data_IF_136152028393
#
_entry.id   IF_136152028393
#
_cell.length_a   1.000
_cell.length_b   1.000
_cell.length_c   1.000
_cell.angle_alpha   90.00
_cell.angle_beta   90.00
_cell.angle_gamma   90.00
#
_symmetry.space_group_name_H-M   'P 1'
#
loop_
_entity.id
_entity.type
_entity.pdbx_description
1 polymer ?
#
# COMPACT_ATOMS: atom_id res chain seq x y z
N UNK A 1 5.22 22.76 -28.67
CA UNK A 1 4.29 21.63 -27.27
C UNK A 1 3.52 22.25 -26.67
N UNK A 2 2.74 21.83 -25.93
CA UNK A 2 2.28 22.33 -24.69
C UNK A 2 2.96 21.44 -23.68
N UNK A 3 3.85 22.01 -23.02
CA UNK A 3 4.61 21.53 -21.52
C UNK A 3 5.91 21.57 -22.25
N UNK A 4 6.98 22.25 -23.12
CA UNK A 4 7.92 22.22 -23.76
C UNK A 4 8.52 23.08 -22.36
N UNK A 5 7.99 23.71 -21.52
CA UNK A 5 8.91 24.49 -20.21
C UNK A 5 8.84 24.03 -19.17
N UNK A 6 7.75 23.16 -18.66
CA UNK A 6 7.67 21.89 -17.83
C UNK A 6 8.59 21.23 -17.76
N UNK A 7 9.53 21.07 -16.96
CA UNK A 7 10.70 19.73 -16.72
C UNK A 7 10.01 18.45 -17.03
N UNK A 8 10.59 17.30 -17.63
CA UNK A 8 9.98 15.75 -17.41
C UNK A 8 9.15 15.53 -16.25
N UNK A 9 8.46 15.31 -16.51
CA UNK A 9 7.70 14.65 -14.58
C UNK A 9 8.80 13.79 -13.83
N UNK A 10 9.47 13.01 -14.95
CA UNK A 10 10.15 12.30 -13.89
C UNK A 10 11.31 13.14 -13.38
N UNK A 11 12.40 13.77 -14.69
CA UNK A 11 13.48 14.23 -14.25
C UNK A 11 13.56 15.28 -13.42
N UNK A 12 12.24 16.07 -13.29
CA UNK A 12 12.94 17.48 -12.49
C UNK A 12 12.71 17.13 -11.19
N UNK A 13 11.79 16.21 -10.76
CA UNK A 13 11.29 15.71 -9.24
C UNK A 13 13.07 15.06 -8.81
N UNK A 14 14.00 14.30 -9.65
CA UNK A 14 15.13 13.44 -9.16
C UNK A 14 15.91 13.97 -9.38
N UNK A 15 15.86 15.46 -10.39
CA UNK A 15 17.19 16.68 -10.26
C UNK A 15 17.04 17.27 -8.97
N UNK A 16 16.07 17.51 -8.31
CA UNK A 16 15.74 18.18 -7.44
C UNK A 16 16.04 17.34 -6.33
N UNK A 17 15.70 16.15 -6.14
CA UNK A 17 15.66 15.64 -4.53
C UNK A 17 16.45 14.06 -5.37
N UNK A 18 17.39 14.08 -5.51
CA UNK A 18 18.72 12.81 -6.32
C UNK A 18 17.99 11.28 -5.45
N UNK A 19 18.05 11.55 -3.92
CA UNK A 19 18.20 10.52 -3.18
C UNK A 19 16.26 10.65 -2.90
N UNK A 20 16.05 9.48 -3.55
CA UNK A 20 14.53 9.13 -3.32
C UNK A 20 14.28 8.01 -4.14
N UNK A 21 12.97 7.49 -3.64
CA UNK A 21 12.29 6.19 -4.04
C UNK A 21 11.64 6.16 -5.71
N UNK A 22 11.68 5.98 -6.77
CA UNK A 22 10.45 6.03 -7.94
C UNK A 22 9.53 4.97 -8.44
N UNK A 23 8.28 5.03 -7.64
CA UNK A 23 7.88 3.62 -8.33
C UNK A 23 7.22 3.49 -9.72
N UNK A 24 7.49 2.62 -10.35
CA UNK A 24 6.68 2.90 -11.91
C UNK A 24 5.44 1.64 -11.90
N UNK A 25 4.06 2.00 -11.50
CA UNK A 25 3.17 0.98 -11.68
C UNK A 25 2.71 0.39 -12.86
N UNK A 26 2.54 -0.79 -12.55
CA UNK A 26 1.54 -1.66 -13.43
C UNK A 26 2.41 -1.41 -14.91
N UNK A 27 3.89 -1.98 -14.89
CA UNK A 27 5.13 -1.91 -15.85
C UNK A 27 4.52 -2.82 -17.49
N UNK A 28 3.51 -3.78 -17.18
CA UNK A 28 3.38 -4.64 -18.51
C UNK A 28 2.58 -3.81 -19.56
N UNK A 29 1.75 -3.42 -18.96
CA UNK A 29 1.21 -1.73 -19.62
C UNK A 29 1.89 -0.59 -20.90
N UNK A 30 2.71 -0.68 -20.52
CA UNK A 30 3.31 0.89 -20.58
C UNK A 30 3.97 0.42 -21.99
N UNK A 31 3.93 1.41 -22.84
CA UNK A 31 4.36 1.40 -23.97
C UNK A 31 5.81 0.96 -24.40
N UNK A 32 6.44 0.85 -25.59
CA UNK A 32 7.84 -0.05 -25.73
C UNK A 32 9.01 0.77 -25.78
N UNK A 33 8.39 2.28 -26.23
CA UNK A 33 9.40 3.59 -25.79
C UNK A 33 9.65 3.80 -24.53
N UNK A 34 8.86 3.50 -23.14
CA UNK A 34 9.34 3.73 -22.21
C UNK A 34 10.47 2.72 -21.55
N UNK A 35 10.54 1.54 -22.24
CA UNK A 35 11.52 0.85 -21.43
C UNK A 35 13.34 1.09 -22.37
N UNK A 36 12.79 1.44 -23.22
CA UNK A 36 14.12 2.27 -23.76
C UNK A 36 14.83 3.45 -22.74
N UNK A 37 13.67 4.26 -22.57
CA UNK A 37 14.36 5.22 -21.76
C UNK A 37 14.82 4.90 -19.74
N UNK A 38 13.67 3.21 -19.74
CA UNK A 38 14.17 2.76 -18.23
C UNK A 38 15.87 2.05 -18.64
N UNK A 39 15.60 1.21 -19.48
CA UNK A 39 17.20 0.54 -20.00
C UNK A 39 18.22 2.10 -19.40
N UNK A 40 18.55 2.95 -20.26
CA UNK A 40 19.13 4.14 -19.93
C UNK A 40 19.18 4.05 -18.33
N UNK A 41 18.30 4.53 -17.65
CA UNK A 41 18.33 4.89 -16.18
C UNK A 41 19.06 3.40 -15.96
N UNK A 42 18.62 2.67 -16.15
CA UNK A 42 18.69 1.05 -15.34
C UNK A 42 20.75 0.43 -15.30
N UNK A 43 20.85 1.38 -17.16
CA UNK A 43 22.19 1.19 -17.65
C UNK A 43 23.08 1.84 -16.56
N UNK A 44 23.11 2.83 -17.21
CA UNK A 44 23.81 4.17 -17.16
C UNK A 44 23.99 4.89 -15.91
N UNK A 45 22.77 4.93 -14.82
CA UNK A 45 22.52 5.68 -13.88
C UNK A 45 21.87 6.97 -14.19
N UNK A 46 21.23 7.40 -15.25
CA UNK A 46 20.93 8.50 -15.88
C UNK A 46 20.44 8.43 -16.84
N UNK A 47 19.14 9.71 -17.14
CA UNK A 47 18.68 9.97 -17.85
C UNK A 47 18.63 11.26 -18.77
N UNK A 48 18.61 11.48 -19.88
CA UNK A 48 18.79 12.85 -21.21
C UNK A 48 17.31 13.42 -21.29
N UNK A 49 16.35 14.23 -20.78
CA UNK A 49 15.11 15.05 -21.11
C UNK A 49 15.26 15.35 -22.41
N UNK A 50 13.88 16.26 -23.01
CA UNK A 50 13.86 16.63 -23.94
C UNK A 50 14.33 17.83 -24.23
N UNK A 51 15.02 18.61 -23.21
CA UNK A 51 15.88 19.76 -23.23
C UNK A 51 17.11 19.49 -23.24
N UNK A 52 17.76 18.02 -23.21
CA UNK A 52 19.60 17.82 -23.35
C UNK A 52 19.96 18.26 -22.22
N UNK A 53 19.29 17.71 -20.95
CA UNK A 53 19.70 17.88 -19.45
C UNK A 53 19.59 16.46 -18.89
N UNK A 54 20.99 16.38 -18.72
CA UNK A 54 21.09 14.61 -17.91
C UNK A 54 20.84 14.94 -16.70
N UNK A 55 20.01 14.07 -16.33
CA UNK A 55 19.74 13.74 -14.96
C UNK A 55 20.52 12.56 -13.99
N UNK A 56 20.92 12.41 -13.24
CA UNK A 56 21.77 11.47 -12.45
C UNK A 56 20.27 10.62 -11.49
N UNK A 57 20.42 9.07 -12.09
CA UNK A 57 19.74 7.89 -10.95
C UNK A 57 19.83 7.36 -10.23
N UNK A 58 21.76 7.60 -9.87
CA UNK A 58 22.71 6.83 -8.93
C UNK A 58 22.29 6.85 -7.88
N UNK A 59 21.66 7.55 -7.02
CA UNK A 59 21.15 7.72 -5.80
C UNK A 59 19.37 7.45 -5.69
N UNK A 60 18.66 6.71 -6.13
CA UNK A 60 17.40 6.48 -6.39
C UNK A 60 17.02 5.39 -6.51
N UNK A 61 16.00 4.45 -5.47
CA UNK A 61 16.18 3.20 -5.46
C UNK A 61 14.66 2.82 -6.56
N UNK A 62 14.78 2.21 -7.18
CA UNK A 62 13.72 2.45 -8.52
C UNK A 62 13.12 0.99 -8.37
N UNK A 63 11.62 1.04 -7.86
CA UNK A 63 10.90 0.18 -7.85
C UNK A 63 9.79 0.04 -9.01
N UNK A 64 9.51 -1.33 -9.64
CA UNK A 64 8.77 -1.74 -10.10
C UNK A 64 7.22 -2.29 -10.00
N UNK A 65 5.76 -2.25 -10.30
CA UNK A 65 4.75 -3.04 -9.80
C UNK A 65 4.58 -3.82 -11.21
N UNK A 66 4.29 -4.92 -11.45
CA UNK A 66 3.65 -5.77 -12.13
C UNK A 66 2.55 -6.96 -11.73
N UNK A 67 1.57 -6.76 -12.46
CA UNK A 67 0.66 -7.73 -12.51
C UNK A 67 0.93 -8.97 -13.01
N UNK A 68 1.94 -9.31 -14.07
CA UNK A 68 2.26 -10.61 -14.26
C UNK A 68 2.65 -11.77 -13.87
N UNK A 69 1.99 -12.85 -13.65
CA UNK A 69 1.89 -13.89 -13.24
C UNK A 69 1.12 -13.91 -11.82
N UNK A 70 0.27 -13.38 -11.79
CA UNK A 70 -0.91 -12.62 -10.86
C UNK A 70 -1.64 -14.32 -10.96
N UNK A 71 -1.75 -14.66 -11.77
CA UNK A 71 -2.71 -16.14 -11.89
C UNK A 71 -1.94 -17.28 -11.22
N UNK A 72 -0.50 -17.50 -11.41
CA UNK A 72 0.01 -18.33 -11.08
C UNK A 72 0.34 -18.68 -9.80
N UNK A 73 0.20 -17.39 -8.99
CA UNK A 73 0.74 -16.38 -7.89
C UNK A 73 -0.75 -17.41 -6.58
N UNK A 74 -1.97 -16.92 -7.53
CA UNK A 74 -3.53 -17.29 -7.13
C UNK A 74 -3.78 -18.55 -6.77
N UNK A 75 -3.29 -19.60 -8.37
CA UNK A 75 -3.66 -20.73 -7.72
C UNK A 75 -2.18 -21.69 -7.24
N UNK A 76 -1.31 -21.37 -7.09
CA UNK A 76 -0.36 -22.45 -6.32
C UNK A 76 0.31 -21.87 -5.31
N UNK A 77 -0.45 -20.04 -5.23
CA UNK A 77 0.31 -19.37 -3.34
C UNK A 77 -0.54 -19.94 -2.75
N UNK A 78 -2.02 -20.59 -2.69
CA UNK A 78 -3.19 -20.78 -1.87
C UNK A 78 -2.31 -22.13 -1.34
N UNK A 79 -1.76 -22.68 -1.85
CA UNK A 79 -1.21 -24.47 -1.40
C UNK A 79 0.25 -24.10 -0.69
N UNK A 80 0.73 -22.97 -0.54
CA UNK A 80 1.93 -22.79 0.23
C UNK A 80 1.64 -22.64 1.46
N UNK A 81 2.04 -23.90 1.96
CA UNK A 81 2.09 -24.26 3.88
C UNK A 81 2.23 -25.75 4.38
N UNK A 82 2.88 -25.82 5.09
CA UNK A 82 2.95 -27.09 5.13
C UNK A 82 4.27 -28.42 4.73
N UNK A 83 3.96 -29.62 4.77
CA UNK A 83 5.20 -30.01 4.11
C UNK A 83 5.26 -29.81 2.98
N UNK A 84 6.53 -29.52 2.19
CA UNK A 84 6.97 -29.03 0.66
C UNK A 84 6.66 -27.63 0.46
N UNK A 85 6.31 -26.65 1.93
CA UNK A 85 6.46 -25.09 1.40
C UNK A 85 7.74 -24.52 0.53
N UNK A 86 9.10 -25.28 0.41
CA UNK A 86 10.06 -24.83 -0.73
C UNK A 86 9.90 -24.65 -2.04
N UNK A 87 8.79 -26.24 -2.01
CA UNK A 87 9.16 -26.98 -3.59
C UNK A 87 7.88 -26.67 -4.23
N UNK A 88 6.71 -25.91 -3.60
CA UNK A 88 6.02 -24.92 -3.88
C UNK A 88 6.01 -23.34 -4.01
N UNK A 89 7.04 -23.01 -3.55
CA UNK A 89 7.70 -21.81 -3.46
C UNK A 89 8.31 -21.34 -4.76
N UNK A 90 9.36 -22.53 -5.29
CA UNK A 90 10.13 -22.58 -6.13
C UNK A 90 8.99 -22.66 -8.00
N UNK A 91 7.98 -23.16 -7.68
CA UNK A 91 6.96 -23.64 -8.33
C UNK A 91 6.12 -22.51 -8.43
N UNK A 92 6.00 -21.89 -7.72
CA UNK A 92 5.26 -20.78 -8.26
C UNK A 92 6.69 -19.21 -8.97
N UNK A 93 7.92 -19.02 -8.71
CA UNK A 93 8.81 -18.67 -9.42
C UNK A 93 9.22 -18.78 -10.35
N UNK A 94 9.00 -20.12 -10.72
CA UNK A 94 9.61 -20.52 -12.27
C UNK A 94 8.20 -20.35 -13.36
N UNK A 95 6.78 -20.00 -12.64
CA UNK A 95 5.83 -19.44 -13.29
C UNK A 95 5.88 -18.27 -13.63
N UNK A 96 6.46 -17.76 -12.79
CA UNK A 96 6.17 -15.57 -12.64
C UNK A 96 7.88 -15.22 -13.59
N UNK A 97 8.46 -16.55 -13.77
CA UNK A 97 9.74 -16.05 -14.33
C UNK A 97 9.22 -16.17 -15.81
N UNK A 98 9.01 -17.44 -16.05
CA UNK A 98 8.10 -17.79 -17.04
C UNK A 98 7.12 -16.97 -17.95
N UNK A 99 6.11 -16.13 -16.95
CA UNK A 99 5.67 -15.51 -17.67
C UNK A 99 6.44 -13.76 -17.86
N UNK A 100 7.21 -13.59 -16.66
CA UNK A 100 7.99 -12.19 -17.15
C UNK A 100 8.83 -12.35 -18.12
N UNK A 101 8.93 -13.64 -18.61
CA UNK A 101 9.92 -13.49 -20.07
C UNK A 101 8.96 -13.58 -21.52
N UNK A 102 7.99 -13.80 -21.13
CA UNK A 102 7.20 -13.33 -22.72
C UNK A 102 6.45 -12.63 -22.47
N UNK A 103 6.59 -11.77 -21.66
CA UNK A 103 6.02 -9.86 -21.60
C UNK A 103 6.94 -8.84 -21.43
N UNK A 104 8.48 -9.01 -20.89
CA UNK A 104 9.73 -8.50 -20.97
C UNK A 104 10.55 -9.52 -21.40
N UNK A 105 11.09 -8.02 -22.38
CA UNK A 105 12.45 -8.32 -23.38
C UNK A 105 13.63 -9.23 -21.63
N UNK A 106 14.40 -9.79 -22.78
CA UNK A 106 15.41 -10.23 -21.47
C UNK A 106 16.61 -9.37 -20.98
N UNK A 107 16.72 -8.50 -22.24
CA UNK A 107 17.72 -7.06 -21.63
C UNK A 107 17.48 -5.93 -20.40
N UNK A 108 15.73 -6.05 -20.59
CA UNK A 108 15.35 -5.47 -19.30
C UNK A 108 15.29 -6.44 -18.53
N UNK A 109 15.12 -7.42 -18.27
CA UNK A 109 15.07 -8.49 -16.66
C UNK A 109 16.19 -8.64 -16.50
N UNK A 110 17.45 -8.36 -17.09
CA UNK A 110 18.59 -8.27 -16.72
C UNK A 110 19.59 -7.50 -16.04
N UNK A 111 18.54 -6.72 -16.44
CA UNK A 111 18.91 -5.28 -15.20
C UNK A 111 18.01 -5.03 -14.12
N UNK A 112 17.32 -5.73 -13.96
CA UNK A 112 16.72 -5.93 -12.12
C UNK A 112 17.51 -6.35 -11.52
N UNK A 113 18.10 -5.86 -10.08
CA UNK A 113 18.93 -6.42 -9.07
C UNK A 113 18.07 -7.47 -8.64
N UNK A 114 16.80 -7.39 -8.10
CA UNK A 114 16.03 -8.07 -7.56
C UNK A 114 14.50 -8.61 -7.55
N UNK A 115 13.83 -9.75 -7.74
CA UNK A 115 12.45 -9.91 -8.43
C UNK A 115 11.84 -10.14 -7.05
N UNK A 116 10.84 -9.52 -6.35
CA UNK A 116 10.09 -9.91 -5.18
C UNK A 116 9.04 -10.10 -5.67
N UNK A 117 8.50 -11.56 -5.16
CA UNK A 117 7.16 -12.15 -5.73
C UNK A 117 6.61 -11.93 -4.24
N UNK A 118 5.40 -11.29 -4.59
CA UNK A 118 4.26 -10.98 -3.21
C UNK A 118 3.27 -12.60 -3.19
N UNK A 119 3.36 -13.01 -1.78
CA UNK A 119 2.13 -14.52 -2.07
C UNK A 119 1.04 -13.55 -1.37
N UNK A 120 -0.13 -14.35 -1.91
CA UNK A 120 -1.51 -14.30 -1.37
C UNK A 120 -1.34 -14.11 -0.29
N UNK A 121 -2.61 -13.08 0.09
CA UNK A 121 -2.89 -12.88 1.30
C UNK A 121 -3.95 -13.80 2.33
N UNK A 122 -3.28 -13.72 3.12
CA UNK A 122 -3.82 -15.05 3.98
C UNK A 122 -5.18 -14.32 5.47
N UNK A 123 -6.05 -14.73 5.71
CA UNK A 123 -7.20 -14.70 6.63
C UNK A 123 -6.00 -13.96 7.88
N UNK A 124 -5.06 -14.51 8.11
CA UNK A 124 -4.49 -13.71 9.09
C UNK A 124 -3.85 -11.94 8.94
N UNK A 125 -3.32 -12.03 7.37
CA UNK A 125 -2.77 -10.83 6.76
C UNK A 125 -3.91 -9.52 6.61
N UNK A 126 -5.22 -10.30 6.26
CA UNK A 126 -5.82 -9.59 6.05
C UNK A 126 -6.80 -9.40 7.66
N UNK A 127 -6.63 -9.80 8.72
CA UNK A 127 -6.73 -9.41 9.51
C UNK A 127 -6.10 -8.38 10.09
N UNK A 128 -5.04 -8.61 9.69
CA UNK A 128 -3.36 -7.08 10.29
C UNK A 128 -4.03 -5.81 9.40
N UNK A 129 -4.51 -6.20 8.15
CA UNK A 129 -4.69 -5.38 7.29
C UNK A 129 -5.89 -4.61 7.85
N UNK A 130 -7.18 -5.07 8.22
CA UNK A 130 -8.03 -4.44 9.03
C UNK A 130 -7.72 -3.94 10.46
N UNK A 131 -7.34 -4.43 11.49
CA UNK A 131 -6.39 -3.35 12.30
C UNK A 131 -5.86 -1.75 11.93
N UNK A 132 -5.04 -2.04 10.80
CA UNK A 132 -3.93 -0.96 10.62
C UNK A 132 -5.17 0.10 10.10
N UNK A 133 -6.71 -0.64 9.47
CA UNK A 133 -7.00 0.09 8.51
C UNK A 133 -8.05 1.27 9.61
N UNK A 134 -8.62 0.05 10.86
CA UNK A 134 -9.09 1.08 12.19
C UNK A 134 -8.80 1.92 13.07
N UNK A 135 -7.08 1.65 12.97
CA UNK A 135 -6.22 2.01 13.57
C UNK A 135 -6.40 3.73 12.91
N UNK A 136 -6.62 4.04 11.99
CA UNK A 136 -6.74 5.23 11.05
C UNK A 136 -8.35 5.78 10.78
N UNK A 137 -9.37 4.67 11.01
CA UNK A 137 -10.89 5.39 12.29
C UNK A 137 -10.42 5.74 13.59
N UNK A 138 -10.12 5.03 14.01
CA UNK A 138 -10.01 5.63 15.71
C UNK A 138 -8.96 7.02 15.55
N UNK A 139 -7.83 7.61 14.95
CA UNK A 139 -7.24 8.73 14.95
C UNK A 139 -8.46 9.59 14.33
N UNK A 140 -8.94 9.55 13.28
CA UNK A 140 -10.05 10.63 12.89
C UNK A 140 -11.23 10.73 14.23
N UNK A 141 -11.80 9.85 14.78
CA UNK A 141 -12.77 9.81 16.24
C UNK A 141 -11.92 10.64 17.22
N UNK A 142 -10.58 10.27 17.39
CA UNK A 142 -9.83 10.92 18.62
C UNK A 142 -10.08 12.58 18.69
N UNK A 143 -10.52 12.93 17.32
CA UNK A 143 -11.20 14.87 16.97
C UNK A 143 -11.79 15.03 17.76
N UNK A 144 -13.19 13.85 18.20
CA UNK A 144 -14.21 13.93 18.74
C UNK A 144 -14.27 13.49 20.24
N UNK A 145 -12.79 12.80 20.66
CA UNK A 145 -12.90 12.50 21.65
C UNK A 145 -13.62 10.74 21.80
N UNK A 146 -14.37 10.27 20.46
CA UNK A 146 -14.70 9.11 20.51
C UNK A 146 -13.54 7.85 20.50
N UNK A 147 -13.81 6.63 21.02
CA UNK A 147 -12.71 5.34 20.94
C UNK A 147 -13.97 4.39 19.94
N UNK A 148 -13.11 3.57 19.34
CA UNK A 148 -13.84 2.66 19.42
C UNK A 148 -13.18 1.15 19.59
N UNK A 149 -13.85 0.14 20.37
CA UNK A 149 -13.71 -0.91 20.85
C UNK A 149 -14.55 -2.01 19.74
N UNK A 150 -13.37 -2.80 19.05
CA UNK A 150 -13.67 -3.91 18.14
C UNK A 150 -13.62 -5.28 18.37
N UNK A 151 -14.27 -6.29 19.11
CA UNK A 151 -14.37 -7.26 19.30
C UNK A 151 -13.65 -8.06 17.94
N UNK A 152 -12.95 -9.43 18.68
CA UNK A 152 -11.81 -10.68 17.53
C UNK A 152 -13.33 -10.29 16.64
N UNK A 153 -14.45 -11.60 16.72
CA UNK A 153 -15.23 -12.03 15.66
C UNK A 153 -15.98 -10.43 14.80
N UNK A 154 -16.18 -9.72 15.24
CA UNK A 154 -16.56 -8.38 14.56
C UNK A 154 -15.44 -7.89 13.57
N UNK A 155 -13.56 -8.12 14.27
CA UNK A 155 -12.83 -8.10 13.23
C UNK A 155 -12.25 -8.72 12.00
N UNK A 156 -12.95 -10.70 12.33
CA UNK A 156 -12.92 -11.35 11.58
C UNK A 156 -14.10 -10.99 10.86
N UNK A 157 -15.42 -10.58 10.79
CA UNK A 157 -16.38 -10.82 10.31
C UNK A 157 -16.14 -9.69 9.17
N UNK A 158 -15.70 -8.32 9.63
CA UNK A 158 -15.28 -7.12 8.33
C UNK A 158 -13.85 -7.68 7.69
N UNK A 159 -12.60 -8.18 7.82
CA UNK A 159 -11.89 -8.54 7.19
C UNK A 159 -12.44 -9.55 6.13
N UNK A 160 -13.76 -10.75 6.45
CA UNK A 160 -14.00 -11.53 5.36
C UNK A 160 -14.83 -10.17 4.14
N UNK A 161 -15.82 -9.62 4.81
CA UNK A 161 -16.76 -9.10 4.13
C UNK A 161 -15.86 -7.86 3.05
N UNK A 162 -13.97 -7.91 3.67
CA UNK A 162 -13.51 -6.91 3.08
C UNK A 162 -12.67 -7.57 2.02
N UNK A 163 -12.57 -8.48 2.14
CA UNK A 163 -11.67 -9.63 1.03
C UNK A 163 -12.57 -10.06 -0.19
N UNK A 164 -12.08 -9.65 -1.35
CA UNK A 164 -12.46 -10.37 -2.74
C UNK A 164 -10.79 -11.18 -2.90
N UNK A 165 -10.78 -12.25 -3.79
CA UNK A 165 -10.16 -13.06 -4.24
C UNK A 165 -9.57 -12.70 -5.36
N UNK A 166 -10.10 -12.07 -6.40
CA UNK A 166 -9.58 -11.39 -7.76
C UNK A 166 -9.17 -9.84 -7.07
N UNK A 167 -9.68 -8.86 -6.48
CA UNK A 167 -9.08 -7.78 -6.13
C UNK A 167 -8.25 -7.59 -4.40
N UNK A 168 -8.09 -8.86 -4.15
CA UNK A 168 -7.07 -8.93 -2.91
C UNK A 168 -7.92 -8.02 -1.63
N UNK A 169 -6.85 -7.47 -1.03
CA UNK A 169 -7.32 -6.15 0.10
C UNK A 169 -7.75 -5.08 -0.17
N UNK A 170 -8.29 -4.98 -0.97
CA UNK A 170 -8.48 -3.53 -1.71
C UNK A 170 -9.79 -3.22 -1.14
N UNK A 171 -10.49 -3.88 -1.00
CA UNK A 171 -12.32 -4.00 -0.97
C UNK A 171 -12.19 -3.50 1.05
N UNK A 172 -11.19 -4.08 1.25
CA UNK A 172 -10.98 -3.73 3.58
C UNK A 172 -11.30 -2.58 3.74
N UNK A 173 -10.60 -1.39 3.01
CA UNK A 173 -10.98 -0.20 2.75
C UNK A 173 -12.46 0.33 3.08
N UNK A 174 -13.15 -0.41 1.77
CA UNK A 174 -14.36 0.10 1.57
C UNK A 174 -15.28 -0.74 2.79
N UNK A 175 -14.87 -2.08 2.86
CA UNK A 175 -15.62 -2.65 4.11
C UNK A 175 -15.87 -1.73 5.74
N UNK A 176 -14.94 -1.41 5.81
CA UNK A 176 -14.94 -0.21 7.43
C UNK A 176 -15.41 0.75 6.98
N UNK A 177 -15.63 1.24 5.81
CA UNK A 177 -16.33 2.78 5.62
C UNK A 177 -17.73 2.65 5.70
N UNK A 178 -18.15 1.00 5.04
CA UNK A 178 -19.44 1.19 5.13
C UNK A 178 -20.02 0.27 6.69
N UNK A 179 -18.96 -0.63 7.49
CA UNK A 179 -19.43 -1.27 8.35
C UNK A 179 -19.15 -0.28 9.84
N UNK A 180 -18.34 0.41 9.70
CA UNK A 180 -18.15 0.89 10.75
C UNK A 180 -18.39 2.44 10.96
N UNK A 181 -17.63 3.36 9.88
CA UNK A 181 -17.45 4.89 9.48
C UNK A 181 -19.04 5.30 9.32
N UNK A 182 -20.03 4.75 8.36
CA UNK A 182 -21.33 4.82 8.33
C UNK A 182 -22.37 5.07 9.24
N UNK A 183 -22.13 3.45 9.77
CA UNK A 183 -23.15 3.27 11.25
C UNK A 183 -22.56 3.63 12.23
N UNK A 184 -21.63 4.67 12.49
CA UNK A 184 -21.06 5.49 13.89
C UNK A 184 -21.46 6.76 13.08
N UNK A 185 -21.31 6.98 12.10
CA UNK A 185 -21.87 9.18 12.04
C UNK A 185 -22.88 8.94 11.85
N UNK A 186 -23.97 7.93 10.95
CA UNK A 186 -25.38 7.29 11.28
C UNK A 186 -26.14 7.46 12.89
N UNK A 187 -25.42 6.71 13.73
CA UNK A 187 -25.59 7.00 14.83
C UNK A 187 -25.59 7.83 15.74
N UNK A 188 -24.12 8.15 15.22
CA UNK A 188 -23.97 10.28 15.94
C UNK A 188 -24.88 10.81 15.67
N UNK A 189 -25.02 10.99 14.13
CA UNK A 189 -26.71 12.49 13.63
C UNK A 189 -27.57 12.04 14.02
N UNK A 190 -28.35 10.71 14.51
CA UNK A 190 -29.50 10.50 15.53
C UNK A 190 -29.37 11.00 17.01
N UNK A 191 -28.66 10.86 18.06
CA UNK A 191 -28.17 11.30 19.53
C UNK A 191 -27.40 10.16 19.94
N UNK A 192 -27.60 8.75 19.20
CA UNK A 192 -27.22 7.92 19.90
C UNK A 192 -25.79 7.47 20.30
N UNK A 193 -25.23 7.87 19.43
CA UNK A 193 -23.49 8.38 20.13
C UNK A 193 -22.81 9.96 20.10
N UNK A 194 -22.28 10.30 21.24
CA UNK A 194 -21.99 11.36 21.27
C UNK A 194 -20.41 11.75 21.58
N UNK A 195 -19.65 12.90 21.59
CA UNK A 195 -18.59 13.50 21.92
C UNK A 195 -17.87 12.82 23.49
N UNK A 196 -16.65 11.91 23.15
CA UNK A 196 -16.32 11.06 24.55
C UNK A 196 -16.92 9.68 24.45
N UNK A 197 -17.72 9.11 23.72
CA UNK A 197 -18.11 7.97 24.07
C UNK A 197 -17.46 7.01 23.30
N UNK A 198 -17.20 5.36 24.31
CA UNK A 198 -16.98 4.22 23.70
C UNK A 198 -17.68 3.52 22.59
N UNK A 199 -17.91 3.23 21.44
CA UNK A 199 -18.44 2.62 20.68
C UNK A 199 -17.77 1.26 20.23
N UNK A 200 -18.64 0.18 21.02
CA UNK A 200 -18.12 -1.53 21.11
C UNK A 200 -18.81 -2.00 19.51
N UNK A 201 -17.75 -2.28 18.92
CA UNK A 201 -18.48 -2.75 17.28
C UNK A 201 -18.49 -4.41 17.90
N UNK A 202 -19.26 -4.95 17.62
CA UNK A 202 -19.63 -6.58 18.11
C UNK A 202 -20.34 -7.44 17.15
N UNK A 203 -20.54 -8.95 17.48
CA UNK A 203 -20.86 -9.64 16.27
C UNK A 203 -22.47 -10.45 17.07
N UNK A 204 -23.72 -10.29 16.42
CA UNK A 204 -24.56 -10.78 16.76
C UNK A 204 -24.85 -12.32 16.79
N UNK A 205 -25.96 -13.00 17.33
CA UNK A 205 -26.14 -14.35 16.40
C UNK A 205 -26.78 -14.57 15.22
N UNK A 206 -26.81 -13.80 14.35
CA UNK A 206 -27.03 -14.08 12.93
C UNK A 206 -26.00 -13.27 12.20
N UNK A 207 -24.77 -13.15 13.15
CA UNK A 207 -23.69 -12.73 11.90
C UNK A 207 -23.60 -11.27 11.65
N UNK A 208 -24.33 -10.32 12.30
CA UNK A 208 -24.20 -9.44 11.36
C UNK A 208 -23.55 -8.39 12.82
N UNK A 209 -23.28 -7.00 12.10
CA UNK A 209 -22.28 -5.98 13.31
C UNK A 209 -23.47 -5.33 13.92
N UNK A 210 -22.84 -5.39 15.23
CA UNK A 210 -23.80 -4.64 16.30
C UNK A 210 -22.91 -3.39 16.64
N UNK A 211 -23.19 -2.09 17.37
CA UNK A 211 -22.84 -1.10 17.58
C UNK A 211 -23.30 -0.29 18.85
N UNK A 212 -22.70 -0.66 20.26
CA UNK A 212 -23.23 -0.28 21.65
C UNK A 212 -22.45 0.82 22.37
N UNK A 213 -23.51 1.75 23.02
CA UNK A 213 -22.42 2.74 23.98
C UNK A 213 -21.90 2.09 25.06
N UNK A 214 -20.85 1.82 25.20
CA UNK A 214 -20.39 1.24 26.61
C UNK A 214 -19.63 2.34 27.12
N UNK A 215 -20.49 2.13 28.48
CA UNK A 215 -19.57 3.32 29.39
C UNK A 215 -18.18 2.73 30.13
N UNK A 216 -16.96 4.42 29.60
CA UNK A 216 -15.76 4.63 29.80
C UNK A 216 -15.54 2.60 30.98
N UNK A 217 -14.97 2.08 30.41
CA UNK A 217 -14.05 0.80 31.22
C UNK A 217 -12.92 1.19 30.96
N UNK A 218 -12.41 1.32 32.56
CA UNK A 218 -10.66 1.36 32.23
C UNK A 218 -10.29 0.29 31.87
N UNK A 219 -8.97 0.25 30.81
CA UNK A 219 -8.75 -0.75 30.11
C UNK A 219 -8.93 -2.30 30.47
N UNK A 220 -9.63 -3.28 30.42
CA UNK A 220 -9.61 -4.70 31.08
C UNK A 220 -9.22 -5.43 29.80
N UNK A 221 -8.09 -5.25 29.59
CA UNK A 221 -7.41 -5.88 28.65
C UNK A 221 -6.59 -4.45 27.68
N UNK A 222 -5.02 -4.89 27.66
CA UNK A 222 -4.21 -4.26 27.22
C UNK A 222 -5.29 -3.58 25.99
N UNK A 223 -4.69 -2.11 25.39
CA UNK A 223 -5.36 -1.48 23.98
C UNK A 223 -4.73 -2.26 23.18
N UNK A 224 -5.24 -3.40 22.57
CA UNK A 224 -4.92 -3.71 21.11
C UNK A 224 -4.01 -2.79 20.14
N UNK A 225 -5.03 -1.56 20.18
CA UNK A 225 -4.52 -0.78 19.03
C UNK A 225 -3.27 0.30 19.05
N UNK A 226 -2.59 0.53 20.56
CA UNK A 226 -1.76 1.77 20.69
C UNK A 226 -0.64 0.76 20.16
N UNK A 227 -0.07 -0.22 20.59
CA UNK A 227 0.81 -0.97 20.24
C UNK A 227 1.17 -1.66 19.68
N UNK A 228 -0.10 -1.94 18.55
CA UNK A 228 0.54 -2.37 17.29
C UNK A 228 0.84 -1.85 16.16
N UNK A 229 0.57 -0.44 15.63
CA UNK A 229 1.37 0.13 14.95
C UNK A 229 2.91 0.27 15.29
N UNK A 230 3.55 0.47 16.51
CA UNK A 230 4.82 0.54 16.85
C UNK A 230 5.32 -0.86 16.95
N UNK A 231 5.12 -1.60 17.06
CA UNK A 231 5.30 -3.39 16.89
C UNK A 231 5.46 -3.43 15.80
N UNK A 232 4.55 -3.46 14.69
CA UNK A 232 4.44 -3.75 13.55
C UNK A 232 5.59 -3.00 12.48
N UNK A 233 5.75 -1.32 13.04
CA UNK A 233 6.69 -1.16 11.96
C UNK A 233 7.97 -1.21 12.98
N UNK A 234 8.33 -1.56 14.14
CA UNK A 234 9.12 -2.43 14.94
C UNK A 234 9.60 -3.79 13.80
N UNK A 235 8.78 -4.56 14.16
CA UNK A 235 8.26 -6.04 13.34
C UNK A 235 8.94 -6.21 11.83
N UNK A 236 9.03 -4.59 11.05
CA UNK A 236 8.61 -4.69 9.99
C UNK A 236 10.25 -4.32 9.34
N UNK A 237 10.92 -3.36 10.99
CA UNK A 237 12.31 -3.15 10.76
C UNK A 237 12.77 -4.21 10.92
N UNK A 238 12.53 -5.34 11.44
CA UNK A 238 13.40 -6.57 11.84
C UNK A 238 13.20 -7.82 10.63
N UNK A 239 12.38 -7.68 9.67
CA UNK A 239 12.09 -8.16 8.60
C UNK A 239 12.47 -7.84 7.33
N UNK A 240 12.97 -6.72 7.59
CA UNK A 240 13.72 -5.97 7.01
C UNK A 240 15.65 -5.97 6.56
N UNK A 241 16.01 -7.05 7.46
CA UNK A 241 17.14 -7.24 7.74
C UNK A 241 17.23 -8.48 7.47
N UNK A 242 17.76 -8.78 6.26
CA UNK A 242 18.73 -9.95 5.52
C UNK A 242 19.03 -9.40 3.97
N UNK A 243 19.27 -8.32 3.87
CA UNK A 243 20.06 -7.61 2.47
C UNK A 243 21.35 -8.18 2.58
N UNK A 244 21.96 -8.82 2.02
CA UNK A 244 23.32 -9.73 1.82
C UNK A 244 24.42 -8.23 2.75
N UNK A 245 25.47 -8.46 3.08
CA UNK A 245 26.08 -7.97 3.95
C UNK A 245 27.00 -6.78 2.91
N UNK A 246 26.60 -6.26 2.10
CA UNK A 246 27.36 -5.42 1.09
C UNK A 246 26.91 -3.74 0.72
N UNK A 247 25.58 -3.65 1.72
CA UNK A 247 25.28 -2.04 1.80
C UNK A 247 24.73 -1.49 3.03
N UNK A 248 25.94 -0.48 3.39
CA UNK A 248 25.65 0.15 4.73
C UNK A 248 25.14 1.43 3.85
N UNK A 249 23.60 1.56 4.45
CA UNK A 249 23.10 3.00 4.19
C UNK A 249 22.66 3.16 5.47
N UNK A 250 22.95 4.25 6.21
CA UNK A 250 22.67 4.72 7.30
C UNK A 250 21.59 5.99 7.89
N UNK A 251 20.56 5.15 8.79
CA UNK A 251 19.61 5.52 9.34
C UNK A 251 19.61 7.31 8.57
N UNK A 252 18.07 7.24 8.24
CA UNK A 252 17.51 8.83 7.77
C UNK A 252 15.76 8.80 8.11
N UNK A 253 15.19 9.40 8.71
CA UNK A 253 13.89 9.61 8.76
C UNK A 253 12.75 9.92 7.52
N UNK A 254 12.11 8.96 6.72
CA UNK A 254 11.31 9.31 6.00
C UNK A 254 10.12 10.20 6.01
N UNK A 255 9.97 11.28 5.39
CA UNK A 255 8.57 11.99 5.57
C UNK A 255 7.89 11.57 4.18
N UNK A 256 6.93 10.33 4.35
CA UNK A 256 6.12 9.64 3.61
C UNK A 256 4.95 11.41 2.51
N UNK A 257 5.44 11.61 1.58
CA UNK A 257 4.41 12.31 1.02
C UNK A 257 2.91 12.16 0.66
N UNK A 258 1.69 12.24 0.76
CA UNK A 258 0.02 11.75 0.66
C UNK A 258 0.16 12.63 -0.54
N UNK A 259 0.13 10.80 -1.61
CA UNK A 259 -0.38 11.25 -3.16
C UNK A 259 -2.17 11.63 -3.33
N UNK A 260 -2.89 12.65 -2.37
CA UNK A 260 -4.06 13.21 -3.01
C UNK A 260 -4.50 13.09 -4.42
N UNK A 261 -5.22 12.38 -4.89
CA UNK A 261 -5.76 12.20 -6.44
C UNK A 261 -7.27 13.14 -6.30
N UNK A 262 -6.14 14.31 -7.34
CA UNK A 262 -7.82 14.42 -8.32
C UNK A 262 -6.84 15.39 -9.69
N UNK A 263 -7.11 15.25 -10.68
CA UNK A 263 -6.53 15.19 -11.60
C UNK A 263 -7.72 16.41 -12.17
N UNK A 264 -7.69 17.29 -11.97
CA UNK A 264 -8.52 18.35 -12.56
C UNK A 264 -8.17 19.84 -12.60
N UNK A 265 -6.96 20.78 -13.54
CA UNK A 265 -6.51 21.88 -13.28
C UNK A 265 -7.83 22.60 -14.72
N UNK A 266 -8.67 23.14 -14.29
CA UNK A 266 -9.34 24.38 -15.41
C UNK A 266 -8.90 25.01 -15.15
N UNK A 267 -7.78 25.98 -15.62
CA UNK A 267 -7.69 27.43 -15.58
C UNK A 267 -8.47 28.52 -16.47
N UNK A 268 -9.50 29.15 -16.09
CA UNK A 268 -9.79 30.84 -16.60
C UNK A 268 -9.46 32.16 -16.33
N UNK A 269 -8.57 32.33 -16.55
CA UNK A 269 -7.95 33.69 -17.12
C UNK A 269 -8.70 35.17 -16.17
N UNK A 270 -7.38 36.03 -16.49
CA UNK A 270 -8.00 37.59 -16.32
C UNK A 270 -7.73 38.35 -14.97
N UNK A 271 -7.38 38.96 -14.27
CA UNK A 271 -6.80 40.50 -15.30
C UNK A 271 -6.05 41.36 -13.64
N UNK A 272 -5.08 41.72 -14.15
CA UNK A 272 -4.54 43.04 -13.70
C UNK A 272 -5.11 43.99 -12.90
N UNK A 273 -4.99 45.03 -11.81
CA UNK A 273 -3.76 45.85 -11.87
C UNK A 273 -3.72 46.41 -10.41
N UNK A 274 -2.29 47.07 -9.79
CA UNK A 274 -2.36 47.80 -9.53
C UNK A 274 -1.54 47.20 -8.14
#
# INVERSE_FOLDING_TARGET
YVGYEEGGQLTEPVRRRPYCVVLFDEMEKAHPDVFNLLLQILDDGRCTDSQGRTVDFKNCVICMTSNVGSEAIAELGLSIGGENAEEKEEEVAEAVRGAMSRTFRPEFLNRIDENIIFRPLGLTDLRQIAKLQLARVQQRLDERQMTIDVTEPALDLIAQRGFDPAFGARPIKRSIVQNVETPIAQKGLRGEFEDGDTVRIDVDADNELTYTKTASAAPRGSPLLLGAADDILAEASETLVELPASASVADQRFDAFDADGDGSISRSEFTRDS
#
